data_IF_263691769353
#
_entry.id   IF_263691769353
#
_cell.length_a   1.000
_cell.length_b   1.000
_cell.length_c   1.000
_cell.angle_alpha   90.00
_cell.angle_beta   90.00
_cell.angle_gamma   90.00
#
_symmetry.space_group_name_H-M   'P 1'
#
loop_
_entity.id
_entity.type
_entity.pdbx_description
1 polymer ?
#
# COMPACT_ATOMS: atom_id res chain seq x y z
N UNK A 1 19.27 10.72 22.56
CA UNK A 1 19.93 9.92 21.92
C UNK A 1 20.04 8.45 22.33
N UNK A 2 19.47 7.84 22.39
CA UNK A 2 19.92 6.08 22.41
C UNK A 2 21.53 5.58 21.71
N UNK A 3 22.35 5.19 22.74
CA UNK A 3 23.32 4.89 22.87
C UNK A 3 23.48 3.52 22.07
N UNK A 4 23.15 2.78 21.15
CA UNK A 4 23.04 1.55 20.56
C UNK A 4 24.26 0.31 20.31
N UNK A 5 25.51 1.13 19.96
CA UNK A 5 26.76 0.71 20.20
C UNK A 5 26.93 -0.70 20.89
N UNK A 6 25.97 -0.73 22.32
CA UNK A 6 26.43 -1.50 23.28
C UNK A 6 25.06 -2.35 23.75
N UNK A 7 24.15 -2.32 22.71
CA UNK A 7 23.01 -3.10 22.96
C UNK A 7 22.84 -4.86 21.96
N UNK A 8 22.87 -5.55 23.30
CA UNK A 8 22.30 -6.86 22.66
C UNK A 8 21.08 -6.85 21.79
N UNK A 9 21.22 -8.28 20.96
CA UNK A 9 20.19 -8.05 20.03
C UNK A 9 18.73 -8.09 20.16
N UNK A 10 18.28 -8.55 21.21
CA UNK A 10 16.97 -8.10 21.69
C UNK A 10 16.64 -7.14 22.41
N UNK A 11 17.97 -6.00 22.64
CA UNK A 11 17.31 -4.61 22.83
C UNK A 11 17.56 -3.78 21.96
N UNK A 12 17.22 -4.15 20.64
CA UNK A 12 17.61 -3.82 19.28
C UNK A 12 15.99 -3.97 18.83
N UNK A 13 16.12 -4.96 18.85
CA UNK A 13 14.59 -5.70 18.32
C UNK A 13 13.62 -4.83 19.51
N UNK A 14 13.99 -4.79 20.83
CA UNK A 14 12.94 -4.00 21.73
C UNK A 14 12.85 -2.51 21.12
N UNK A 15 14.17 -2.08 20.61
CA UNK A 15 13.90 -0.54 20.59
C UNK A 15 13.24 -0.34 18.92
N UNK A 16 13.17 -1.30 18.02
CA UNK A 16 13.05 -1.31 16.75
C UNK A 16 11.73 -1.63 17.04
N UNK A 17 10.76 -2.58 17.65
CA UNK A 17 8.79 -2.56 17.71
C UNK A 17 8.64 -1.26 18.45
N UNK A 18 9.17 -0.03 18.92
CA UNK A 18 8.86 0.83 19.34
C UNK A 18 8.38 1.75 18.49
N UNK A 19 9.65 1.50 17.76
CA UNK A 19 9.22 2.48 16.51
C UNK A 19 8.20 1.97 15.24
N UNK A 20 6.99 3.31 15.16
CA UNK A 20 5.54 3.00 14.31
C UNK A 20 5.51 4.77 13.67
N UNK A 21 4.26 4.09 12.97
CA UNK A 21 3.82 5.38 11.90
C UNK A 21 3.92 7.14 12.84
N UNK A 22 3.81 6.71 14.26
CA UNK A 22 3.40 8.44 14.81
C UNK A 22 4.93 8.79 15.80
N UNK A 23 6.11 7.94 15.49
CA UNK A 23 7.53 8.00 16.58
C UNK A 23 8.26 9.54 15.55
N UNK A 24 8.55 10.16 16.52
CA UNK A 24 8.92 11.22 16.14
C UNK A 24 10.17 11.35 15.10
N UNK A 25 10.76 11.79 14.52
CA UNK A 25 11.86 11.57 13.20
C UNK A 25 13.16 12.02 13.94
N UNK A 26 12.97 13.23 15.44
CA UNK A 26 14.30 12.99 16.16
C UNK A 26 15.27 11.71 16.81
N UNK A 27 13.96 10.68 17.38
CA UNK A 27 14.10 9.46 17.72
C UNK A 27 14.16 8.21 16.79
N UNK A 28 13.26 8.24 15.86
CA UNK A 28 13.10 7.34 14.93
C UNK A 28 14.34 7.29 13.71
N UNK A 29 14.47 8.56 12.79
CA UNK A 29 15.81 8.24 12.08
C UNK A 29 17.43 7.85 12.64
N UNK A 30 17.67 8.39 13.89
CA UNK A 30 18.83 7.93 14.20
C UNK A 30 18.68 6.17 14.50
N UNK A 31 17.93 5.54 14.71
CA UNK A 31 17.54 4.23 14.73
C UNK A 31 18.07 3.98 14.01
N UNK A 32 16.73 4.01 12.32
CA UNK A 32 16.54 3.75 11.00
C UNK A 32 18.35 3.99 10.55
N UNK A 33 19.07 5.28 10.73
CA UNK A 33 20.56 4.86 9.97
C UNK A 33 21.26 4.21 10.56
N UNK A 34 21.42 4.06 11.47
CA UNK A 34 22.58 2.82 12.59
C UNK A 34 22.27 1.57 12.10
N UNK A 35 20.88 1.30 12.18
CA UNK A 35 21.04 -0.50 11.11
C UNK A 35 20.82 -0.49 9.97
N UNK A 36 20.49 0.51 8.86
CA UNK A 36 20.69 1.00 7.62
C UNK A 36 22.68 0.89 7.47
N UNK A 37 23.11 1.51 7.89
CA UNK A 37 24.36 1.60 8.41
C UNK A 37 25.37 0.12 8.25
N UNK A 38 24.98 -0.76 9.25
CA UNK A 38 25.22 -1.76 9.73
C UNK A 38 25.40 -3.05 8.37
N UNK A 39 23.61 -2.74 8.39
CA UNK A 39 23.48 -3.89 6.80
C UNK A 39 24.82 -3.05 5.50
N UNK A 40 24.32 -1.98 5.14
CA UNK A 40 25.05 -1.75 4.22
C UNK A 40 26.73 -2.19 4.55
N UNK A 41 27.52 -2.21 5.70
CA UNK A 41 28.72 -2.57 5.82
C UNK A 41 28.81 -4.24 5.49
N UNK A 42 27.92 -4.85 5.53
CA UNK A 42 27.85 -6.33 5.43
C UNK A 42 26.52 -6.76 4.82
N UNK A 43 26.07 -6.40 3.57
CA UNK A 43 24.61 -6.66 2.85
C UNK A 43 24.41 -7.98 2.87
N UNK A 44 25.19 -8.81 2.47
CA UNK A 44 25.11 -10.78 2.28
C UNK A 44 25.86 -11.25 3.39
N UNK A 45 26.11 -10.39 4.78
CA UNK A 45 27.17 -11.52 5.74
C UNK A 45 25.71 -12.03 6.86
N UNK A 46 26.29 -12.96 7.49
CA UNK A 46 25.99 -13.65 8.34
C UNK A 46 25.00 -12.95 9.48
N UNK A 47 25.19 -11.65 9.31
CA UNK A 47 23.98 -10.85 10.22
C UNK A 47 23.08 -10.28 9.72
N UNK A 48 22.92 -10.36 8.17
CA UNK A 48 22.21 -9.63 7.44
C UNK A 48 20.63 -9.34 7.74
N UNK A 49 20.28 -10.63 8.15
CA UNK A 49 18.99 -11.00 8.98
C UNK A 49 18.53 -10.15 9.88
N UNK A 50 19.74 -9.45 10.70
CA UNK A 50 19.21 -9.06 12.21
C UNK A 50 18.62 -7.58 11.58
N UNK A 51 19.49 -7.13 10.30
CA UNK A 51 19.40 -5.43 10.18
C UNK A 51 18.09 -5.65 9.31
N UNK A 52 18.11 -6.59 8.27
CA UNK A 52 16.63 -6.22 7.44
C UNK A 52 15.61 -6.39 8.70
N UNK A 53 15.26 -7.48 9.61
CA UNK A 53 14.50 -7.48 10.65
C UNK A 53 14.12 -6.17 11.31
N UNK A 54 15.20 -5.43 11.17
CA UNK A 54 14.86 -4.01 12.44
C UNK A 54 14.63 -3.03 10.94
N UNK A 55 14.86 -2.79 9.94
CA UNK A 55 14.02 -2.43 9.02
C UNK A 55 13.00 -2.67 8.45
N UNK A 56 12.47 -3.71 8.36
CA UNK A 56 10.97 -4.25 8.20
C UNK A 56 9.96 -3.98 9.30
N UNK A 57 10.77 -4.25 10.58
CA UNK A 57 10.29 -3.87 12.32
C UNK A 57 9.80 -2.00 11.87
N UNK A 58 10.57 -1.00 11.07
CA UNK A 58 10.59 0.39 11.40
C UNK A 58 10.12 0.53 9.97
N UNK A 59 9.58 -0.15 9.35
CA UNK A 59 9.18 0.13 8.17
C UNK A 59 7.35 0.74 8.00
N UNK A 60 6.52 0.39 8.88
CA UNK A 60 5.16 1.66 8.72
C UNK A 60 5.97 3.25 9.17
N UNK A 61 7.10 3.43 10.18
CA UNK A 61 7.95 4.71 10.01
C UNK A 61 8.58 5.53 8.52
N UNK A 62 9.08 4.27 8.19
CA UNK A 62 9.68 4.79 6.63
C UNK A 62 8.68 4.66 5.68
N UNK A 63 7.55 4.10 5.60
CA UNK A 63 6.58 4.26 4.92
C UNK A 63 5.88 5.48 4.44
N UNK A 64 5.59 6.56 6.21
CA UNK A 64 4.87 7.23 6.37
C UNK A 64 5.63 8.87 5.81
N UNK A 65 6.70 9.04 6.75
CA UNK A 65 7.15 10.35 6.87
C UNK A 65 8.74 10.06 7.32
N UNK A 66 9.75 9.67 6.99
CA UNK A 66 10.83 9.52 7.27
C UNK A 66 11.31 11.08 7.41
N UNK A 67 12.49 11.00 7.84
CA UNK A 67 13.04 12.22 7.36
C UNK A 67 14.51 11.77 5.53
N UNK A 68 14.39 12.45 4.80
CA UNK A 68 15.04 12.22 3.00
C UNK A 68 16.32 11.42 3.63
N UNK A 69 17.26 11.60 4.20
CA UNK A 69 18.61 10.57 4.85
C UNK A 69 18.26 9.42 5.34
N UNK A 70 17.27 9.35 6.14
CA UNK A 70 17.03 7.91 6.76
C UNK A 70 15.98 7.10 5.62
N UNK A 71 15.52 7.72 5.07
CA UNK A 71 15.03 7.01 4.07
C UNK A 71 15.30 6.61 2.66
N UNK A 72 16.57 7.31 2.31
CA UNK A 72 17.71 7.32 1.11
C UNK A 72 18.53 5.66 1.44
N UNK A 73 19.05 5.57 3.36
CA UNK A 73 20.20 4.66 3.56
C UNK A 73 19.20 3.54 3.81
N UNK A 74 17.55 3.71 4.06
CA UNK A 74 17.27 2.52 4.53
C UNK A 74 16.71 1.54 2.92
N UNK A 75 16.45 2.13 2.12
CA UNK A 75 16.11 1.94 0.70
C UNK A 75 17.71 1.51 0.09
N UNK A 76 18.53 2.59 -0.16
CA UNK A 76 19.63 1.18 -0.38
C UNK A 76 20.82 0.64 0.21
N UNK A 77 20.21 0.38 1.48
CA UNK A 77 20.80 -0.71 2.16
C UNK A 77 19.98 -1.79 1.87
N UNK A 78 18.61 -1.76 1.56
CA UNK A 78 17.97 -3.29 1.93
C UNK A 78 17.90 -3.75 0.00
N UNK A 79 18.19 -2.66 -0.69
CA UNK A 79 18.34 -3.43 -1.85
C UNK A 79 19.68 -3.83 -2.23
N UNK A 80 20.84 -3.10 -1.49
CA UNK A 80 22.02 -3.90 -1.61
C UNK A 80 21.98 -5.14 -1.14
N UNK A 81 21.27 -5.79 0.26
CA UNK A 81 21.25 -6.57 0.63
C UNK A 81 20.45 -7.88 0.31
N UNK A 82 18.91 -7.13 -0.71
CA UNK A 82 18.45 -7.97 -1.58
C UNK A 82 19.40 -8.74 -2.60
N UNK A 83 20.01 -7.95 -3.26
CA UNK A 83 21.04 -8.48 -4.21
C UNK A 83 22.41 -8.65 -3.88
N UNK A 84 22.68 -8.49 -2.64
CA UNK A 84 23.86 -9.74 -2.28
C UNK A 84 23.68 -11.00 -1.55
N UNK A 85 22.10 -11.20 -1.37
CA UNK A 85 21.35 -12.22 -0.96
C UNK A 85 21.17 -13.30 -1.91
N UNK A 86 20.66 -12.45 -2.74
CA UNK A 86 20.13 -13.48 -3.98
C UNK A 86 21.29 -13.87 -4.99
N UNK A 87 22.65 -14.14 -4.70
CA UNK A 87 24.06 -14.28 -5.52
C UNK A 87 24.05 -15.73 -4.11
N UNK A 88 23.45 -15.93 -3.07
CA UNK A 88 23.54 -16.55 -2.66
C UNK A 88 22.65 -18.04 -3.13
N UNK A 89 23.01 -19.25 -3.05
CA UNK A 89 22.30 -20.59 -3.04
C UNK A 89 21.64 -20.55 -1.90
N UNK A 90 20.42 -21.40 -1.77
CA UNK A 90 19.46 -21.93 -0.55
C UNK A 90 19.29 -23.66 -1.20
N UNK A 91 19.31 -24.10 -0.38
CA UNK A 91 18.49 -25.97 -0.47
C UNK A 91 17.21 -25.92 -0.69
N UNK A 92 16.14 -24.80 -0.31
CA UNK A 92 14.97 -24.91 0.01
C UNK A 92 13.83 -24.05 -1.59
N UNK A 93 12.90 -25.50 -1.78
CA UNK A 93 12.47 -24.72 -3.01
C UNK A 93 11.35 -23.94 -2.70
N UNK A 94 10.89 -23.05 -1.60
CA UNK A 94 10.21 -22.67 -1.25
C UNK A 94 10.86 -21.69 -0.18
N UNK A 95 9.94 -20.30 0.17
CA UNK A 95 10.30 -19.61 1.02
C UNK A 95 9.30 -18.88 2.28
N UNK A 96 9.19 -18.54 3.49
CA UNK A 96 8.38 -18.15 4.02
C UNK A 96 7.66 -16.93 3.85
N UNK A 97 8.05 -16.02 3.05
CA UNK A 97 7.71 -14.70 2.89
C UNK A 97 6.76 -15.11 1.42
N UNK A 98 6.85 -15.90 0.95
CA UNK A 98 5.84 -16.70 -0.28
C UNK A 98 4.81 -16.62 0.10
N UNK A 99 4.49 -17.32 1.02
CA UNK A 99 3.30 -17.67 1.60
C UNK A 99 2.44 -16.80 2.42
N UNK A 100 2.68 -15.82 2.70
CA UNK A 100 2.22 -14.26 3.65
C UNK A 100 1.96 -13.61 2.71
N UNK A 101 2.45 -13.85 1.25
CA UNK A 101 1.95 -12.29 0.55
C UNK A 101 0.26 -12.88 0.56
N UNK A 102 -0.36 -13.95 0.11
CA UNK A 102 -1.89 -13.88 0.42
C UNK A 102 -2.63 -13.53 1.42
N UNK A 103 -1.58 -13.07 2.65
CA UNK A 103 -2.14 -12.55 4.00
C UNK A 103 -1.66 -10.76 3.94
N UNK A 104 -0.78 -10.94 3.94
CA UNK A 104 0.41 -8.79 3.59
C UNK A 104 -0.29 -7.98 2.87
N UNK A 105 -1.21 -7.01 3.33
CA UNK A 105 -1.39 -5.94 3.27
C UNK A 105 -0.30 -5.03 3.28
N UNK A 106 -0.57 -3.72 3.20
CA UNK A 106 0.52 -2.45 3.53
C UNK A 106 1.03 -2.65 4.66
N UNK A 107 0.80 -3.77 5.48
CA UNK A 107 0.78 -3.74 7.03
C UNK A 107 2.17 -4.61 6.96
N UNK A 108 3.58 -5.05 6.70
CA UNK A 108 4.56 -6.16 6.42
C UNK A 108 5.27 -6.26 8.30
N UNK A 109 4.86 -5.05 8.88
CA UNK A 109 5.44 -4.67 10.25
C UNK A 109 4.93 -5.36 11.38
N UNK A 110 3.41 -5.56 10.92
CA UNK A 110 2.89 -6.69 12.32
C UNK A 110 2.69 -8.25 12.01
N UNK A 111 3.36 -8.12 10.40
CA UNK A 111 3.74 -9.72 10.34
C UNK A 111 4.75 -10.41 10.90
N UNK A 112 4.68 -11.55 11.72
CA UNK A 112 5.73 -12.59 12.19
C UNK A 112 6.99 -12.84 11.00
N UNK A 113 7.76 -12.09 10.30
CA UNK A 113 8.48 -12.92 9.97
C UNK A 113 10.23 -13.49 10.00
N UNK A 114 9.97 -13.95 11.62
CA UNK A 114 10.58 -14.63 11.69
C UNK A 114 12.57 -14.84 12.28
N UNK A 115 12.47 -13.26 11.63
CA UNK A 115 13.89 -13.22 11.09
C UNK A 115 15.29 -13.16 12.12
N UNK A 116 14.34 -12.67 13.58
CA UNK A 116 15.12 -12.04 14.50
C UNK A 116 15.71 -13.53 15.34
N UNK A 117 14.57 -14.48 15.49
CA UNK A 117 14.67 -15.89 16.00
C UNK A 117 14.61 -16.94 15.50
N UNK A 118 14.90 -16.94 14.03
CA UNK A 118 14.57 -18.02 13.63
C UNK A 118 13.41 -18.66 13.26
N UNK A 119 12.65 -18.46 14.52
CA UNK A 119 11.49 -19.03 14.17
C UNK A 119 10.29 -18.10 14.06
N UNK A 120 9.42 -19.46 13.14
CA UNK A 120 7.72 -17.96 13.05
C UNK A 120 6.81 -18.65 13.84
N UNK A 121 5.54 -17.86 14.56
CA UNK A 121 4.48 -18.53 15.08
C UNK A 121 3.10 -18.99 14.05
N UNK A 122 3.84 -20.16 13.99
CA UNK A 122 3.01 -20.85 12.67
C UNK A 122 2.03 -21.79 13.55
N UNK A 123 0.88 -22.01 13.84
CA UNK A 123 0.36 -23.14 14.20
C UNK A 123 0.12 -24.68 13.17
N UNK A 124 1.27 -24.39 12.25
CA UNK A 124 0.86 -25.32 11.13
C UNK A 124 1.82 -26.65 11.21
N UNK A 125 3.38 -25.97 11.28
CA UNK A 125 4.37 -26.90 11.81
C UNK A 125 6.04 -26.25 12.04
N UNK A 126 6.89 -26.61 12.03
CA UNK A 126 8.29 -26.31 12.25
C UNK A 126 9.09 -26.32 11.61
N UNK A 127 8.30 -24.63 10.85
CA UNK A 127 9.37 -24.27 9.97
C UNK A 127 11.00 -23.80 10.65
N UNK A 128 11.98 -24.75 10.49
CA UNK A 128 13.23 -24.55 10.73
C UNK A 128 13.96 -23.72 10.50
N UNK A 129 14.99 -23.13 11.67
CA UNK A 129 15.51 -21.85 11.33
C UNK A 129 16.42 -21.49 10.09
N UNK A 130 16.73 -22.78 9.60
CA UNK A 130 17.61 -22.74 8.12
C UNK A 130 16.49 -22.88 7.14
N UNK A 131 15.13 -22.33 7.26
CA UNK A 131 14.66 -22.05 6.21
C UNK A 131 14.06 -20.72 6.25
N UNK A 132 13.86 -19.88 7.37
CA UNK A 132 13.77 -18.44 8.22
C UNK A 132 14.60 -17.64 7.83
N UNK A 133 16.11 -18.26 7.78
CA UNK A 133 17.50 -17.56 7.76
C UNK A 133 18.05 -17.58 6.66
N UNK A 134 17.44 -18.28 5.75
CA UNK A 134 18.05 -18.60 4.51
C UNK A 134 18.23 -17.37 3.87
N UNK A 135 19.30 -16.81 2.77
CA UNK A 135 19.16 -15.82 2.43
C UNK A 135 18.59 -15.19 1.49
N UNK A 136 17.75 -16.32 0.46
CA UNK A 136 16.22 -15.68 -0.34
C UNK A 136 15.47 -15.43 0.32
N UNK A 137 14.57 -15.96 1.77
CA UNK A 137 13.57 -15.88 2.66
C UNK A 137 14.25 -14.11 2.94
N UNK A 138 15.38 -14.01 3.55
CA UNK A 138 15.50 -12.34 3.43
C UNK A 138 15.87 -11.48 3.07
N UNK A 139 16.27 -12.01 1.44
CA UNK A 139 16.09 -11.05 0.25
C UNK A 139 14.69 -10.76 0.14
N UNK A 140 13.26 -11.63 0.32
CA UNK A 140 12.08 -11.41 0.11
C UNK A 140 11.54 -10.29 1.11
N UNK A 141 11.97 -10.42 2.40
CA UNK A 141 11.82 -9.75 2.79
C UNK A 141 12.12 -7.65 2.61
N UNK A 142 13.52 -7.81 2.11
CA UNK A 142 14.13 -6.98 1.90
C UNK A 142 13.32 -6.06 0.26
N UNK A 143 12.97 -6.41 -0.10
CA UNK A 143 12.00 -6.55 -1.38
C UNK A 143 10.37 -5.82 -0.90
N UNK A 144 9.85 -6.60 0.24
CA UNK A 144 9.09 -6.28 0.29
C UNK A 144 8.90 -4.87 1.32
N UNK A 145 10.05 -4.94 2.54
CA UNK A 145 9.95 -3.53 2.81
C UNK A 145 10.28 -2.30 2.24
N UNK A 146 11.06 -2.74 1.09
CA UNK A 146 11.51 -1.49 -0.47
C UNK A 146 10.71 -1.19 -1.36
N UNK A 147 9.69 -2.08 -1.34
CA UNK A 147 8.68 -1.65 -1.87
C UNK A 147 7.27 -0.70 -0.79
N UNK A 148 7.31 -1.52 -0.22
CA UNK A 148 6.57 -0.90 1.16
C UNK A 148 6.78 0.93 0.90
N UNK A 149 7.95 0.84 1.14
CA UNK A 149 8.42 2.39 1.65
C UNK A 149 8.42 3.47 0.01
N UNK A 150 8.71 2.55 -1.11
CA UNK A 150 9.18 3.31 -2.56
C UNK A 150 8.42 2.12 -3.46
N UNK A 151 6.75 1.95 -3.90
CA UNK A 151 6.32 1.41 -4.74
C UNK A 151 6.94 1.70 -6.29
N UNK A 152 7.07 -0.01 -6.80
CA UNK A 152 7.47 0.05 -7.61
C UNK A 152 9.25 0.27 -7.87
N UNK A 153 10.01 0.14 -6.75
CA UNK A 153 11.59 0.21 -6.86
C UNK A 153 11.96 -0.81 -7.02
N UNK A 154 11.58 -1.93 -6.55
CA UNK A 154 12.18 -2.98 -6.75
C UNK A 154 11.34 -4.42 -7.36
N UNK A 155 11.66 -5.36 -8.05
CA UNK A 155 11.35 -6.08 -8.57
C UNK A 155 11.38 -7.67 -7.77
N UNK A 156 10.95 -8.63 -8.36
CA UNK A 156 11.09 -10.25 -8.27
C UNK A 156 10.01 -10.52 -6.38
N UNK A 157 8.81 -9.52 -6.69
CA UNK A 157 8.05 -9.71 -5.17
C UNK A 157 7.14 -10.52 -6.17
N UNK A 158 6.78 -12.38 -5.33
CA UNK A 158 5.64 -12.88 -5.94
C UNK A 158 4.80 -12.21 -5.84
N UNK A 159 3.87 -12.28 -6.99
CA UNK A 159 2.47 -12.00 -7.28
C UNK A 159 1.47 -12.76 -6.47
N UNK A 160 0.35 -11.96 -5.59
CA UNK A 160 -0.30 -12.61 -4.77
C UNK A 160 -0.91 -11.68 -4.01
N UNK A 161 -2.26 -11.41 -4.34
CA UNK A 161 -2.83 -9.94 -3.44
C UNK A 161 -3.92 -10.76 -2.36
N UNK A 162 -4.37 -9.92 -1.29
CA UNK A 162 -4.94 -10.01 0.07
C UNK A 162 -6.13 -11.60 -0.62
N UNK A 163 -6.87 -12.10 -0.29
CA UNK A 163 -8.26 -12.66 -0.80
C UNK A 163 -9.54 -11.58 -0.32
N UNK A 164 -9.24 -10.93 0.49
CA UNK A 164 -10.03 -9.77 0.80
C UNK A 164 -9.89 -8.81 -0.46
N UNK A 165 -9.20 -8.58 -0.95
CA UNK A 165 -8.78 -7.11 -2.07
C UNK A 165 -9.40 -7.98 -3.28
N UNK A 166 -9.57 -9.23 -3.69
CA UNK A 166 -10.14 -9.89 -4.87
C UNK A 166 -11.30 -9.48 -4.87
N UNK A 167 -12.09 -10.33 -3.31
CA UNK A 167 -13.38 -10.01 -3.12
C UNK A 167 -13.92 -8.50 -3.05
N UNK A 168 -13.36 -7.42 -2.82
CA UNK A 168 -14.00 -6.27 -2.86
C UNK A 168 -13.46 -5.63 -4.53
N UNK A 169 -12.41 -6.32 -4.92
CA UNK A 169 -12.54 -5.86 -6.69
C UNK A 169 -13.77 -6.31 -7.64
N UNK A 170 -14.25 -7.68 -6.94
CA UNK A 170 -15.17 -7.97 -7.60
C UNK A 170 -16.62 -7.10 -7.39
N UNK A 171 -16.91 -6.75 -6.03
CA UNK A 171 -18.01 -6.07 -5.66
C UNK A 171 -18.02 -4.78 -6.06
N UNK A 172 -16.88 -4.38 -6.13
CA UNK A 172 -17.38 -2.84 -6.88
C UNK A 172 -16.93 -2.74 -8.00
N UNK A 173 -16.56 -4.02 -8.85
CA UNK A 173 -16.52 -3.88 -10.19
C UNK A 173 -18.43 -4.11 -10.62
N UNK A 174 -19.27 -4.83 -9.91
CA UNK A 174 -20.47 -4.67 -9.78
C UNK A 174 -20.76 -3.75 -9.59
N UNK A 175 -20.68 -2.94 -8.75
CA UNK A 175 -21.04 -1.55 -8.56
C UNK A 175 -20.61 -0.43 -10.18
N UNK A 176 -19.63 -0.30 -10.41
CA UNK A 176 -19.31 0.51 -11.61
C UNK A 176 -19.61 0.07 -12.84
N UNK A 177 -20.16 -1.05 -12.97
CA UNK A 177 -20.96 -2.28 -14.25
C UNK A 177 -22.41 -2.07 -14.02
N UNK A 178 -22.98 -1.15 -13.02
CA UNK A 178 -24.30 -1.28 -12.53
C UNK A 178 -25.22 -2.64 -12.45
N UNK A 179 -24.41 -3.88 -11.98
CA UNK A 179 -24.98 -4.80 -11.88
C UNK A 179 -24.20 -5.27 -10.21
N UNK A 180 -24.48 -4.18 -9.20
CA UNK A 180 -24.12 -4.68 -8.07
C UNK A 180 -24.83 -6.22 -7.16
N UNK A 181 -23.69 -6.80 -6.43
CA UNK A 181 -24.15 -7.83 -5.60
C UNK A 181 -24.58 -7.33 -4.21
N UNK A 182 -24.08 -6.20 -3.47
CA UNK A 182 -24.79 -6.11 -2.49
C UNK A 182 -25.06 -4.46 -2.29
N UNK A 183 -25.50 -3.76 -1.30
CA UNK A 183 -26.05 -2.46 -1.00
C UNK A 183 -24.84 -1.36 -1.50
N UNK A 184 -24.73 -0.94 -2.91
CA UNK A 184 -24.12 -0.05 -3.39
C UNK A 184 -23.73 1.37 -2.55
N UNK A 185 -24.73 1.91 -1.67
CA UNK A 185 -24.08 2.95 -0.64
C UNK A 185 -24.24 2.65 0.73
N UNK A 186 -23.99 0.63 1.13
CA UNK A 186 -23.01 1.02 2.42
C UNK A 186 -21.58 0.72 1.45
N UNK A 187 -21.39 -0.17 0.63
CA UNK A 187 -20.58 -0.44 0.31
C UNK A 187 -19.36 0.72 -0.08
N UNK A 188 -19.84 1.87 -1.14
CA UNK A 188 -19.35 3.33 -1.17
C UNK A 188 -19.37 4.16 0.18
N UNK A 189 -19.50 3.93 0.91
CA UNK A 189 -19.41 5.00 2.36
C UNK A 189 -18.85 3.94 3.44
N UNK A 190 -18.70 3.04 3.11
CA UNK A 190 -17.38 1.97 3.83
C UNK A 190 -15.84 2.15 3.19
N UNK A 191 -15.69 2.32 1.67
CA UNK A 191 -14.50 2.82 0.85
C UNK A 191 -14.36 3.79 1.67
N UNK A 192 -15.05 5.19 1.37
CA UNK A 192 -14.99 6.44 1.84
C UNK A 192 -14.06 6.56 3.04
N UNK A 193 -14.69 6.06 3.72
CA UNK A 193 -13.75 5.94 5.81
C UNK A 193 -13.04 4.58 5.87
N UNK A 194 -12.31 3.76 4.77
CA UNK A 194 -11.61 3.04 4.81
C UNK A 194 -9.58 3.24 5.07
N UNK A 195 -9.80 4.86 4.76
CA UNK A 195 -8.74 5.51 4.75
C UNK A 195 -7.56 5.83 6.05
N UNK A 196 -6.67 5.09 6.62
CA UNK A 196 -6.27 5.22 7.81
C UNK A 196 -5.51 6.46 8.15
N UNK A 197 -5.18 7.07 9.16
CA UNK A 197 -4.58 8.44 9.44
C UNK A 197 -3.33 8.55 8.97
N UNK A 198 -2.61 6.91 8.59
CA UNK A 198 -1.03 7.73 7.79
C UNK A 198 -1.18 6.05 7.25
N UNK A 199 -1.61 6.79 5.98
CA UNK A 199 -1.00 4.92 5.25
C UNK A 199 -0.11 5.34 4.42
N UNK A 200 0.22 4.10 3.81
CA UNK A 200 1.45 3.91 2.89
C UNK A 200 1.02 4.62 1.83
N UNK A 201 2.35 5.07 0.75
CA UNK A 201 2.26 5.65 -0.55
C UNK A 201 1.07 4.56 -1.33
N UNK A 202 1.28 3.45 -1.08
CA UNK A 202 0.72 2.23 -2.29
C UNK A 202 -0.88 2.34 -1.49
N UNK A 203 -0.91 2.51 -0.75
CA UNK A 203 -2.81 2.23 0.33
C UNK A 203 -3.21 4.04 -0.51
N UNK A 204 -2.58 4.62 0.32
CA UNK A 204 -3.27 6.50 -0.16
C UNK A 204 -2.98 6.41 -2.03
N UNK A 205 -2.42 6.02 -2.63
CA UNK A 205 -2.95 5.95 -3.86
C UNK A 205 -4.17 4.87 -4.81
N UNK A 206 -4.33 3.97 -4.01
CA UNK A 206 -5.30 2.70 -4.05
C UNK A 206 -6.29 3.23 -3.56
N UNK A 207 -6.60 4.11 -2.74
CA UNK A 207 -7.78 4.66 -1.96
C UNK A 207 -8.49 5.96 -3.50
N UNK A 208 -7.52 6.58 -3.51
CA UNK A 208 -7.55 7.88 -4.25
C UNK A 208 -8.09 7.20 -6.16
N UNK A 209 -7.43 6.04 -6.49
CA UNK A 209 -8.15 5.55 -7.37
C UNK A 209 -9.17 4.93 -7.17
N UNK A 210 -9.35 4.25 -6.11
CA UNK A 210 -11.06 3.21 -6.33
C UNK A 210 -11.67 4.91 -5.97
N UNK A 211 -11.79 5.85 -5.32
CA UNK A 211 -12.63 7.24 -5.14
C UNK A 211 -13.15 7.66 -6.49
N UNK A 212 -11.87 7.68 -7.74
CA UNK A 212 -12.11 8.20 -9.03
C UNK A 212 -13.00 6.83 -9.72
N UNK A 213 -12.43 5.51 -9.72
CA UNK A 213 -13.75 4.55 -9.87
C UNK A 213 -14.78 4.21 -9.61
N UNK A 214 -15.27 4.71 -8.67
CA UNK A 214 -16.47 4.70 -8.04
C UNK A 214 -17.56 6.07 -8.22
N UNK A 215 -16.84 7.03 -8.47
CA UNK A 215 -17.39 8.53 -8.10
C UNK A 215 -18.65 8.73 -8.97
N UNK A 216 -18.75 8.40 -10.41
CA UNK A 216 -19.41 7.79 -11.29
C UNK A 216 -20.90 7.58 -10.90
N UNK A 217 -20.75 6.79 -10.35
CA UNK A 217 -22.10 5.46 -9.69
C UNK A 217 -21.95 6.63 -8.59
N UNK A 218 -21.22 6.77 -7.77
CA UNK A 218 -21.68 8.10 -6.62
C UNK A 218 -22.64 8.87 -7.06
N UNK A 219 -22.15 9.80 -7.92
CA UNK A 219 -22.83 10.82 -8.41
C UNK A 219 -23.99 10.47 -9.46
N UNK A 220 -24.59 9.45 -9.64
CA UNK A 220 -25.89 8.84 -10.52
C UNK A 220 -26.99 8.87 -9.56
N UNK A 221 -27.97 9.31 -9.92
CA UNK A 221 -29.52 9.01 -9.55
C UNK A 221 -29.79 7.72 -8.64
N UNK A 222 -28.57 6.83 -8.61
CA UNK A 222 -28.85 5.28 -8.06
C UNK A 222 -28.67 5.94 -6.76
N UNK A 223 -27.49 6.05 -6.00
CA UNK A 223 -27.52 6.68 -4.60
C UNK A 223 -28.24 7.75 -4.16
N UNK A 224 -29.44 7.35 -3.49
CA UNK A 224 -30.58 8.22 -2.74
C UNK A 224 -29.63 8.56 -1.12
N UNK A 225 -28.80 8.56 -0.76
CA UNK A 225 -27.87 8.91 0.18
C UNK A 225 -27.10 9.58 0.04
N UNK A 226 -27.26 11.09 0.24
CA UNK A 226 -26.46 12.26 0.48
C UNK A 226 -25.25 11.70 1.21
N UNK A 227 -25.14 10.90 2.25
CA UNK A 227 -24.05 11.19 3.42
C UNK A 227 -23.12 9.95 2.38
N UNK A 228 -23.74 9.46 1.42
CA UNK A 228 -22.51 8.39 0.57
C UNK A 228 -21.44 9.60 -0.16
N UNK A 229 -21.88 10.38 -0.83
CA UNK A 229 -21.06 11.60 -1.48
C UNK A 229 -20.69 12.45 -0.48
N UNK A 230 -20.93 13.14 0.40
CA UNK A 230 -19.99 13.36 1.58
C UNK A 230 -19.14 12.83 2.73
N UNK A 231 -19.07 11.66 2.46
CA UNK A 231 -18.06 10.84 2.72
C UNK A 231 -17.16 11.06 2.06
N UNK A 232 -17.31 10.38 0.78
CA UNK A 232 -16.60 10.14 -0.44
C UNK A 232 -15.56 11.47 -0.34
N UNK A 233 -16.51 12.44 -0.18
CA UNK A 233 -15.92 14.14 -0.79
C UNK A 233 -14.89 14.01 0.73
N UNK A 234 -15.19 13.94 1.55
CA UNK A 234 -14.59 14.45 3.08
C UNK A 234 -13.35 13.34 3.03
N UNK A 235 -13.22 11.96 2.49
CA UNK A 235 -12.27 10.79 2.43
C UNK A 235 -11.35 11.65 1.42
N UNK A 236 -11.56 11.93 0.39
CA UNK A 236 -10.52 12.57 -0.82
C UNK A 236 -9.55 13.40 0.17
N UNK A 237 -10.64 14.87 1.03
CA UNK A 237 -10.27 16.33 1.59
C UNK A 237 -9.30 15.77 2.56
N UNK A 238 -9.24 14.52 2.79
CA UNK A 238 -8.62 13.84 4.16
C UNK A 238 -7.13 13.44 3.27
N UNK A 239 -7.46 12.54 2.47
CA UNK A 239 -6.30 12.20 1.29
C UNK A 239 -5.30 12.98 0.99
N UNK A 240 -5.83 14.15 -0.13
CA UNK A 240 -4.89 15.11 -0.88
C UNK A 240 -3.86 15.99 0.22
N UNK A 241 -3.72 16.25 1.33
CA UNK A 241 -2.93 16.97 2.12
C UNK A 241 -1.66 15.50 2.73
N UNK A 242 -2.18 14.40 2.21
CA UNK A 242 -1.33 13.48 2.69
C UNK A 242 -0.22 12.90 1.36
N UNK A 243 -0.57 13.56 0.38
CA UNK A 243 0.44 13.31 -1.39
C UNK A 243 1.59 14.52 -0.93
N UNK A 244 2.50 14.05 -1.35
CA UNK A 244 3.94 14.52 -1.32
C UNK A 244 3.78 15.85 -2.55
N UNK A 245 4.52 17.00 -2.25
CA UNK A 245 5.04 17.72 -3.42
C UNK A 245 6.10 17.92 -4.37
N UNK A 246 6.43 16.71 -4.39
CA UNK A 246 7.73 16.15 -5.34
C UNK A 246 7.39 16.41 -6.83
N UNK A 247 8.31 17.36 -7.32
CA UNK A 247 8.16 17.11 -8.86
C UNK A 247 7.97 15.95 -9.35
N UNK A 248 6.65 16.09 -10.68
CA UNK A 248 6.25 15.07 -11.40
C UNK A 248 7.58 14.97 -12.55
N UNK A 249 8.07 13.50 -12.72
CA UNK A 249 9.58 13.01 -13.63
C UNK A 249 8.66 12.55 -14.80
N UNK A 250 7.87 12.47 -14.87
CA UNK A 250 6.57 11.87 -16.51
C UNK A 250 6.42 12.88 -17.12
N UNK A 251 6.19 12.54 -18.31
CA UNK A 251 5.60 13.30 -19.41
C UNK A 251 4.69 13.27 -19.61
N UNK A 252 3.72 13.72 -20.54
CA UNK A 252 1.72 14.62 -20.70
C UNK A 252 1.39 13.44 -20.76
N UNK A 253 2.13 11.77 -21.18
CA UNK A 253 1.52 10.67 -21.85
C UNK A 253 1.75 9.93 -20.89
N UNK A 254 2.69 9.66 -19.99
CA UNK A 254 3.00 8.80 -18.68
C UNK A 254 2.16 8.35 -17.81
N UNK A 255 1.57 9.36 -17.47
CA UNK A 255 0.37 9.08 -16.33
C UNK A 255 -0.54 8.55 -17.34
N UNK A 256 -1.39 7.07 -15.64
CA UNK A 256 -1.94 5.91 -16.28
C UNK A 256 -3.74 6.94 -16.87
N UNK A 257 -4.34 6.01 -17.60
CA UNK A 257 -5.43 6.47 -18.54
C UNK A 257 -6.82 5.56 -16.88
N UNK A 258 -7.41 6.84 -16.74
CA UNK A 258 -8.11 6.27 -15.52
C UNK A 258 -9.78 6.34 -16.05
N UNK A 259 -10.37 6.08 -17.52
CA UNK A 259 -11.36 6.51 -18.05
C UNK A 259 -12.28 4.93 -18.29
N UNK A 260 -11.58 3.80 -17.82
CA UNK A 260 -12.23 2.53 -17.46
C UNK A 260 -12.26 2.57 -16.00
N UNK A 261 -13.55 2.67 -15.62
CA UNK A 261 -13.96 2.21 -14.06
C UNK A 261 -13.77 0.64 -13.74
N UNK A 262 -13.59 -0.16 -14.67
CA UNK A 262 -13.67 -1.32 -13.85
C UNK A 262 -12.36 -1.97 -13.78
N UNK A 263 -11.22 -1.29 -14.77
CA UNK A 263 -9.98 -1.47 -14.77
C UNK A 263 -9.30 -0.58 -13.53
N UNK A 264 -9.54 0.83 -13.45
CA UNK A 264 -9.21 1.84 -12.22
C UNK A 264 -9.13 1.18 -10.96
N UNK A 265 -10.68 0.52 -10.80
CA UNK A 265 -11.26 -0.31 -9.31
C UNK A 265 -10.73 -1.21 -9.06
N UNK A 266 -9.97 -2.58 -10.03
CA UNK A 266 -9.19 -3.36 -10.18
C UNK A 266 -7.53 -2.92 -9.48
N UNK A 267 -7.11 -1.72 -10.40
CA UNK A 267 -6.01 -1.01 -9.94
C UNK A 267 -6.10 -0.60 -9.04
N UNK A 268 -6.40 -0.03 -8.25
CA UNK A 268 -7.07 0.98 -6.81
C UNK A 268 -6.76 -0.41 -5.98
N UNK A 269 -7.17 -1.47 -6.11
CA UNK A 269 -7.22 -2.74 -4.70
C UNK A 269 -5.66 -2.96 -4.88
N UNK A 270 -5.26 -3.25 -6.39
CA UNK A 270 -4.24 -4.16 -5.80
C UNK A 270 -3.06 -2.98 -5.70
N UNK A 271 -3.07 -1.82 -5.96
CA UNK A 271 -2.19 -0.75 -5.47
C UNK A 271 -1.69 -1.12 -3.68
N UNK A 272 -2.87 -1.65 -3.07
CA UNK A 272 -2.96 -1.32 -1.77
C UNK A 272 -1.92 -2.29 -0.87
N UNK A 273 -1.09 -3.33 -1.35
CA UNK A 273 -0.11 -4.54 -0.54
C UNK A 273 0.94 -4.37 -2.12
N UNK A 274 2.00 -5.01 -1.33
CA UNK A 274 3.27 -5.44 -2.44
C UNK A 274 2.67 -6.78 -3.26
N UNK A 275 2.10 -7.67 -2.80
CA UNK A 275 1.15 -8.67 -3.65
C UNK A 275 0.80 -8.43 -4.75
N UNK A 276 -0.27 -7.62 -4.13
CA UNK A 276 -1.09 -7.11 -5.40
C UNK A 276 -0.29 -6.10 -6.51
N UNK A 277 0.54 -5.51 -6.00
CA UNK A 277 1.48 -4.42 -6.81
C UNK A 277 2.28 -4.77 -8.05
N UNK A 278 2.90 -6.73 -7.70
CA UNK A 278 3.39 -7.65 -8.18
C UNK A 278 2.58 -8.21 -8.93
N UNK A 279 1.05 -8.34 -9.06
CA UNK A 279 0.26 -8.61 -9.58
C UNK A 279 0.59 -7.92 -10.53
N UNK A 280 0.14 -6.90 -10.10
CA UNK A 280 -0.22 -5.29 -11.20
C UNK A 280 1.02 -5.21 -12.18
N UNK A 281 2.03 -5.36 -11.81
CA UNK A 281 3.52 -5.26 -12.32
C UNK A 281 3.83 -6.55 -13.84
N UNK A 282 3.39 -7.48 -13.35
CA UNK A 282 3.40 -8.68 -14.22
C UNK A 282 2.42 -8.53 -15.72
N UNK A 283 1.32 -7.65 -15.40
CA UNK A 283 0.39 -7.38 -16.48
C UNK A 283 1.16 -6.25 -17.45
N UNK A 284 2.54 -5.90 -17.24
CA UNK A 284 3.27 -4.42 -17.60
C UNK A 284 4.90 -5.54 -18.01
N UNK A 285 4.77 -6.57 -18.26
CA UNK A 285 5.56 -7.33 -18.32
C UNK A 285 7.13 -7.31 -17.42
N UNK A 286 6.74 -7.34 -16.06
CA UNK A 286 7.98 -7.13 -15.23
C UNK A 286 8.25 -8.36 -15.02
N UNK A 287 7.56 -10.02 -15.60
CA UNK A 287 7.93 -10.89 -15.55
C UNK A 287 8.94 -11.41 -16.53
N UNK A 288 9.20 -10.73 -17.69
CA UNK A 288 10.12 -10.75 -19.11
C UNK A 288 11.42 -9.72 -18.96
N UNK A 289 12.45 -10.93 -19.14
CA UNK A 289 13.36 -10.21 -19.47
C UNK A 289 13.63 -9.42 -20.95
N UNK A 290 12.94 -9.49 -21.43
CA UNK A 290 13.06 -8.25 -22.66
C UNK A 290 12.29 -7.08 -22.65
N UNK A 291 13.14 -6.14 -23.36
CA UNK A 291 12.68 -4.41 -23.72
C UNK A 291 10.82 -4.56 -23.75
N UNK A 292 9.98 -2.93 -23.05
CA UNK A 292 9.10 -2.95 -23.28
C UNK A 292 9.24 -2.17 -24.46
N UNK A 293 8.17 -2.56 -25.34
CA UNK A 293 8.37 -1.60 -26.46
C UNK A 293 7.89 0.28 -25.86
N UNK A 294 8.39 1.06 -26.75
CA UNK A 294 8.34 2.21 -26.16
C UNK A 294 7.09 3.04 -25.50
N UNK A 295 5.87 2.62 -26.15
CA UNK A 295 4.38 3.41 -25.54
C UNK A 295 4.00 2.53 -24.30
N UNK A 296 4.29 1.39 -23.23
CA UNK A 296 3.64 1.23 -22.29
C UNK A 296 3.09 2.01 -21.40
N UNK A 297 2.23 2.02 -20.70
CA UNK A 297 2.47 2.77 -19.49
C UNK A 297 2.87 2.48 -18.27
N UNK A 298 3.76 3.56 -17.82
CA UNK A 298 4.53 3.39 -16.43
C UNK A 298 3.93 2.77 -14.95
N UNK A 299 3.83 1.54 -14.61
CA UNK A 299 3.78 1.07 -13.20
C UNK A 299 3.64 1.71 -12.33
N UNK A 300 5.04 2.82 -12.40
CA UNK A 300 4.97 3.88 -11.26
C UNK A 300 4.29 4.99 -11.60
N UNK A 301 3.82 5.16 -12.35
CA UNK A 301 3.12 6.44 -12.33
C UNK A 301 1.65 6.27 -11.85
N UNK A 302 1.22 5.17 -11.17
CA UNK A 302 0.33 4.88 -10.66
C UNK A 302 0.12 5.46 -9.21
N UNK A 303 1.95 5.79 -8.67
CA UNK A 303 1.56 6.26 -7.34
C UNK A 303 2.32 7.95 -7.42
N UNK A 304 2.49 8.30 -8.26
CA UNK A 304 3.06 9.37 -8.85
C UNK A 304 1.77 10.60 -7.77
N UNK A 305 2.28 11.40 -6.85
CA UNK A 305 1.54 12.27 -6.17
C UNK A 305 1.26 13.14 -7.06
N UNK A 306 1.50 13.75 -8.43
CA UNK A 306 0.82 14.92 -9.59
C UNK A 306 -0.35 14.42 -10.56
N UNK A 307 -0.02 12.43 -10.41
CA UNK A 307 -1.43 12.25 -10.96
C UNK A 307 -2.36 12.11 -9.97
N UNK A 308 -2.20 12.04 -8.67
CA UNK A 308 -3.04 11.45 -7.96
C UNK A 308 -3.54 12.93 -7.20
N UNK A 309 -2.94 14.07 -7.27
CA UNK A 309 -3.70 15.18 -7.18
C UNK A 309 -4.38 15.77 -8.55
N UNK A 310 -4.12 15.40 -9.73
CA UNK A 310 -5.38 16.12 -10.51
C UNK A 310 -6.32 14.94 -10.77
N UNK A 311 -6.26 13.42 -10.15
CA UNK A 311 -7.29 12.95 -10.30
C UNK A 311 -8.08 12.68 -9.14
N UNK A 312 -7.59 13.52 -7.50
CA UNK A 312 -8.43 13.98 -6.61
C UNK A 312 -9.04 15.05 -6.97
N UNK A 313 -8.28 16.20 -7.71
CA UNK A 313 -9.09 17.36 -8.30
C UNK A 313 -10.39 16.80 -9.14
N UNK A 314 -10.75 16.16 -10.30
CA UNK A 314 -11.63 15.70 -11.13
C UNK A 314 -12.45 14.81 -10.29
N UNK A 315 -12.16 14.07 -9.30
CA UNK A 315 -12.85 13.63 -8.76
C UNK A 315 -14.08 14.53 -7.40
N UNK A 316 -13.49 15.32 -6.99
CA UNK A 316 -14.24 16.00 -6.41
C UNK A 316 -15.07 17.09 -6.85
N UNK A 317 -14.75 17.21 -8.00
CA UNK A 317 -15.25 18.36 -8.94
C UNK A 317 -16.77 17.38 -9.26
N UNK A 318 -16.62 15.82 -9.77
CA UNK A 318 -18.01 15.27 -10.17
C UNK A 318 -18.52 14.98 -8.51
N UNK A 319 -17.91 14.46 -7.67
CA UNK A 319 -18.81 14.89 -6.16
C UNK A 319 -19.19 15.96 -5.78
N UNK A 320 -18.86 16.57 -5.61
CA UNK A 320 -19.13 18.56 -5.58
C UNK A 320 -20.72 18.91 -6.27
N UNK A 321 -20.24 18.20 -7.78
CA UNK A 321 -21.49 18.90 -8.73
C UNK A 321 -22.85 18.36 -8.39
N UNK A 322 -22.55 16.17 -8.13
CA UNK A 322 -23.89 15.98 -8.06
C UNK A 322 -24.21 16.50 -6.29
N UNK A 323 -23.80 16.77 -5.21
CA UNK A 323 -24.05 17.33 -4.10
C UNK A 323 -24.86 18.47 -4.23
N UNK A 324 -24.33 19.49 -4.94
CA UNK A 324 -24.90 20.93 -5.46
C UNK A 324 -26.65 20.33 -5.87
N UNK A 325 -26.54 19.35 -6.89
CA UNK A 325 -27.72 18.96 -7.62
C UNK A 325 -28.47 17.89 -6.87
N UNK A 326 -28.23 17.60 -5.09
CA UNK A 326 -28.94 16.62 -5.06
C UNK A 326 -29.85 17.07 -4.61
N UNK A 327 -31.13 16.49 -5.18
CA UNK A 327 -32.45 16.67 -4.37
C UNK A 327 -33.17 15.57 -4.03
N UNK A 328 -33.32 16.04 -2.25
CA UNK A 328 -33.99 14.76 -1.17
C UNK A 328 -34.94 14.21 -1.82
N UNK A 329 -35.15 12.81 -1.53
CA UNK A 329 -36.66 12.26 -2.38
C UNK A 329 -37.42 12.73 -1.41
N UNK A 330 -38.46 13.61 -2.03
CA UNK A 330 -39.17 14.07 -1.54
C UNK A 330 -39.58 13.63 0.42
N UNK A 331 -40.13 14.66 1.29
CA UNK A 331 -40.41 14.49 2.25
C UNK A 331 -41.72 14.64 2.27
N UNK A 332 -42.50 13.35 2.61
CA UNK A 332 -44.09 13.44 3.07
C UNK A 332 -43.92 14.84 3.30
N UNK A 333 -45.24 15.77 1.93
CA UNK A 333 -46.25 16.47 2.31
C UNK A 333 -47.10 15.85 3.55
N UNK A 334 -47.03 16.38 5.04
CA UNK A 334 -48.13 15.49 5.43
C UNK A 334 -49.33 16.47 5.14
N UNK A 335 -50.22 15.05 4.66
CA UNK A 335 -51.65 15.35 3.93
C UNK A 335 -52.41 15.97 5.13
N UNK A 336 -52.53 17.57 4.70
CA UNK A 336 -53.83 18.22 4.98
C UNK A 336 -54.95 17.83 4.93
N UNK A 337 -55.18 16.70 5.84
CA UNK A 337 -56.77 16.05 6.35
C UNK A 337 -57.77 16.80 7.07
N UNK A 338 -58.13 17.82 6.74
CA UNK A 338 -58.70 18.75 7.30
C UNK A 338 -60.09 19.64 6.27
N UNK A 339 -61.29 18.64 5.99
CA UNK A 339 -62.58 18.76 6.41
C UNK A 339 -63.26 17.92 6.06
N UNK A 340 -64.11 17.17 6.35
CA UNK A 340 -65.08 17.80 7.04
C UNK A 340 -66.13 17.82 8.49
N UNK A 341 -66.55 19.16 8.71
CA UNK A 341 -68.75 18.87 9.28
C UNK A 341 -68.54 20.06 9.75
#
# INVERSE_FOLDING_TARGET
MIDTTHLTVDQLADAWQHIHDTSPADEADPLVLECAGRLASDPGGEQAHVWVAGLVAMSGYLAWRPGKAAEQAALNALRDAATALDGQSCSHDDHPYEAEMDSLEDEIWTGDNGLLTGELVSPAGDTGAGRVLCPGNVAGWARLATDMIAPFTVRSIPAGAPKYHHSSIRMLSGVVNDYPYDDPQELLADEAVCLPDRPTRGLLAGFLVTMNATCWYAASERITDRSVLDSMVKGIQAAVPLLGDEPCVHGPREHPDTNDPDYANRIGYLLRSPGGRAELAEDYGWDEEEQADDEEERVEAWVCSAFLHELADKTLEVLTDALQSFEPAGGDEPGGGGEPE
#
